data_IF_177425396075
#
_entry.id   IF_177425396075
#
_cell.length_a   1.000
_cell.length_b   1.000
_cell.length_c   1.000
_cell.angle_alpha   90.00
_cell.angle_beta   90.00
_cell.angle_gamma   90.00
#
_symmetry.space_group_name_H-M   'P 1'
#
loop_
_entity.id
_entity.type
_entity.pdbx_description
1 polymer ?
#
# COMPACT_ATOMS: atom_id res chain seq x y z
N UNK A 1 15.53 -6.94 -11.17
CA UNK A 1 14.54 -7.43 -9.43
C UNK A 1 13.47 -7.60 -10.38
N UNK A 2 12.43 -8.83 -10.39
CA UNK A 2 11.06 -8.57 -10.54
C UNK A 2 10.38 -8.50 -9.75
N UNK A 3 9.59 -7.51 -9.54
CA UNK A 3 8.80 -6.80 -8.23
C UNK A 3 7.15 -7.93 -8.48
N UNK A 4 7.09 -8.94 -7.66
CA UNK A 4 5.75 -9.28 -7.35
C UNK A 4 5.23 -8.82 -6.66
N UNK A 5 3.81 -8.30 -7.66
CA UNK A 5 2.62 -8.42 -7.10
C UNK A 5 1.74 -8.73 -6.80
N UNK A 6 0.95 -8.07 -5.81
CA UNK A 6 -0.01 -8.19 -5.07
C UNK A 6 -1.16 -7.94 -5.39
N UNK A 7 -1.71 -8.46 -6.24
CA UNK A 7 -3.26 -7.63 -6.93
C UNK A 7 -4.26 -7.88 -5.97
N UNK A 8 -4.89 -6.48 -5.52
CA UNK A 8 -5.62 -6.55 -4.53
C UNK A 8 -6.81 -6.47 -5.23
N UNK A 9 -7.52 -5.94 -6.55
CA UNK A 9 -8.83 -6.28 -6.84
C UNK A 9 -10.30 -5.61 -6.90
N UNK A 10 -11.12 -5.93 -6.24
CA UNK A 10 -12.18 -5.51 -5.74
C UNK A 10 -12.17 -4.79 -4.15
N UNK A 11 -10.97 -5.79 -3.67
CA UNK A 11 -11.54 -5.87 -2.33
C UNK A 11 -10.42 -4.45 -1.87
N UNK A 12 -10.13 -3.48 -2.30
CA UNK A 12 -9.77 -2.20 -2.23
C UNK A 12 -10.61 -1.50 -3.17
N UNK A 13 -11.19 -0.22 -2.63
CA UNK A 13 -11.91 0.70 -3.56
C UNK A 13 -11.16 1.68 -4.46
N UNK A 14 -9.72 1.83 -3.59
CA UNK A 14 -8.66 3.02 -4.69
C UNK A 14 -7.49 2.22 -5.10
N UNK A 15 -6.82 0.75 -4.09
CA UNK A 15 -5.58 0.27 -4.26
C UNK A 15 -5.65 -0.80 -5.73
N UNK A 16 -5.01 -0.94 -6.52
CA UNK A 16 -4.77 -2.07 -7.78
C UNK A 16 -4.27 -3.02 -7.25
N UNK A 17 -2.86 -2.67 -6.93
CA UNK A 17 -1.84 -3.66 -6.78
C UNK A 17 -1.02 -3.17 -5.69
N UNK A 18 -0.22 -3.81 -5.01
CA UNK A 18 0.84 -3.42 -4.09
C UNK A 18 2.52 -4.55 -4.17
N UNK A 19 3.30 -3.79 -4.29
CA UNK A 19 4.48 -5.09 -4.01
C UNK A 19 5.42 -4.60 -3.38
N UNK A 20 6.75 -5.11 -2.60
CA UNK A 20 7.78 -4.74 -2.05
C UNK A 20 8.71 -5.35 -2.57
N UNK A 21 10.26 -4.48 -2.71
CA UNK A 21 11.44 -5.34 -3.32
C UNK A 21 12.34 -5.67 -2.04
N UNK A 22 12.15 -5.24 -0.83
CA UNK A 22 12.42 -5.68 0.16
C UNK A 22 13.57 -4.32 0.59
N UNK A 23 13.44 -2.60 0.30
CA UNK A 23 13.95 -1.96 0.61
C UNK A 23 12.57 -1.04 0.56
N UNK A 24 11.77 -0.93 -0.69
CA UNK A 24 10.76 -0.23 -1.11
C UNK A 24 9.46 -0.60 -1.34
N UNK A 25 8.35 0.21 -1.07
CA UNK A 25 7.23 0.00 -1.14
C UNK A 25 6.56 0.10 -2.26
N UNK A 26 5.68 -0.21 -2.92
CA UNK A 26 5.48 0.10 -4.22
C UNK A 26 3.79 -0.06 -4.30
N UNK A 27 2.88 1.35 -4.73
CA UNK A 27 1.57 1.04 -4.87
C UNK A 27 1.21 1.08 -5.99
N UNK A 28 0.08 1.07 -6.88
CA UNK A 28 -0.63 1.43 -7.75
C UNK A 28 -2.35 1.61 -7.70
N UNK A 29 -2.57 2.47 -7.63
CA UNK A 29 -3.96 2.86 -7.81
C UNK A 29 -4.66 3.07 -8.81
N UNK A 30 -6.04 2.33 -8.43
CA UNK A 30 -6.97 2.36 -10.05
C UNK A 30 -7.64 3.85 -10.77
N UNK A 31 -6.63 4.79 -10.32
CA UNK A 31 -6.93 6.04 -10.83
C UNK A 31 -6.04 6.39 -11.76
N UNK A 32 -4.76 4.93 -12.02
CA UNK A 32 -3.84 4.87 -13.43
C UNK A 32 -1.81 5.21 -12.12
N UNK A 33 -2.79 5.91 -10.95
CA UNK A 33 -1.20 6.57 -10.35
C UNK A 33 -0.50 5.32 -9.63
N UNK A 34 0.85 5.62 -10.11
CA UNK A 34 2.07 4.78 -8.76
C UNK A 34 2.94 5.46 -8.26
N UNK A 35 2.91 5.06 -7.13
CA UNK A 35 4.07 5.89 -6.05
C UNK A 35 4.85 4.79 -5.36
N UNK A 36 6.05 4.75 -5.23
CA UNK A 36 7.27 4.20 -4.35
C UNK A 36 7.40 4.93 -3.19
N UNK A 37 7.34 4.18 -1.84
CA UNK A 37 8.21 4.81 -0.48
C UNK A 37 9.21 3.83 0.12
N UNK A 38 10.66 4.90 0.14
CA UNK A 38 11.60 4.73 0.14
C UNK A 38 11.89 3.74 2.05
N UNK A 39 12.96 2.66 2.05
CA UNK A 39 12.85 2.16 3.04
C UNK A 39 11.62 1.78 4.60
N UNK A 40 10.25 1.77 3.87
CA UNK A 40 9.24 0.86 4.19
C UNK A 40 9.76 -0.50 4.69
N UNK A 41 9.57 -0.98 5.91
CA UNK A 41 10.20 -2.21 6.16
C UNK A 41 9.17 -3.15 6.05
N UNK A 42 9.70 -4.23 5.34
CA UNK A 42 8.89 -5.77 4.63
C UNK A 42 7.85 -6.24 5.83
N UNK A 43 8.00 -6.06 7.04
CA UNK A 43 7.25 -6.05 8.21
C UNK A 43 5.61 -5.00 7.87
N UNK A 44 5.79 -3.87 7.42
CA UNK A 44 4.87 -2.85 7.27
C UNK A 44 3.89 -3.13 6.12
N UNK A 45 4.67 -3.93 5.03
CA UNK A 45 4.27 -4.36 3.39
C UNK A 45 2.87 -5.77 4.23
N UNK A 46 3.56 -6.43 5.38
CA UNK A 46 2.65 -7.78 5.84
C UNK A 46 1.43 -7.45 6.12
N UNK A 47 1.91 -6.30 6.76
CA UNK A 47 0.66 -5.82 8.09
C UNK A 47 -0.82 -4.84 6.81
N UNK A 48 0.11 -4.33 6.34
CA UNK A 48 -0.76 -3.96 5.03
C UNK A 48 -1.65 -5.07 4.37
N UNK A 49 -0.84 -5.66 3.96
CA UNK A 49 -1.89 -7.15 3.37
C UNK A 49 -2.50 -7.68 4.60
N UNK A 50 -2.12 -7.91 5.75
CA UNK A 50 -2.98 -8.01 6.65
C UNK A 50 -4.65 -7.36 7.08
N UNK A 51 -4.54 -5.97 6.64
CA UNK A 51 -5.73 -4.99 6.83
C UNK A 51 -6.05 -4.28 7.86
N UNK A 52 -4.51 -4.56 8.70
CA UNK A 52 -4.30 -4.11 9.98
C UNK A 52 -5.41 -2.73 10.79
N UNK A 53 -5.71 -1.83 9.72
CA UNK A 53 -6.29 -0.81 10.13
C UNK A 53 -7.62 -0.69 9.85
N UNK A 54 -9.25 -0.73 10.66
CA UNK A 54 -10.21 -0.23 10.64
C UNK A 54 -10.22 1.02 9.69
N UNK A 55 -11.24 1.19 8.22
CA UNK A 55 -11.32 2.27 7.75
C UNK A 55 -12.56 2.79 8.02
N UNK A 56 -12.56 4.30 8.66
CA UNK A 56 -13.30 4.81 9.03
C UNK A 56 -14.59 4.82 8.63
N UNK A 57 -14.84 4.98 7.16
CA UNK A 57 -15.38 5.19 5.89
C UNK A 57 -16.04 3.76 5.78
N UNK A 58 -15.42 3.01 5.92
CA UNK A 58 -15.59 1.99 5.49
C UNK A 58 -16.14 0.96 6.65
N UNK A 59 -16.32 1.18 7.35
CA UNK A 59 -16.57 0.46 8.60
C UNK A 59 -15.62 -1.06 9.23
N UNK A 60 -14.36 -1.27 8.51
CA UNK A 60 -14.36 -2.63 8.26
C UNK A 60 -12.61 -2.83 7.75
N UNK A 61 -11.82 -3.96 8.11
CA UNK A 61 -10.50 -3.71 8.03
C UNK A 61 -9.91 -3.38 6.08
N UNK A 62 -9.24 -2.33 6.24
CA UNK A 62 -8.93 -1.84 4.68
C UNK A 62 -7.48 -1.99 4.10
N UNK A 63 -7.04 -2.53 3.44
CA UNK A 63 -5.65 -1.94 2.27
C UNK A 63 -5.01 -0.65 2.40
N UNK A 64 -6.15 0.40 2.39
CA UNK A 64 -5.79 1.94 1.96
C UNK A 64 -6.20 2.91 3.30
N UNK A 65 -7.06 2.39 4.54
CA UNK A 65 -6.78 2.47 6.01
C UNK A 65 -5.01 2.23 6.43
N UNK A 66 -4.67 1.07 6.19
CA UNK A 66 -3.50 0.97 6.92
C UNK A 66 -2.13 1.20 6.14
N UNK A 67 -2.70 1.18 4.62
CA UNK A 67 -1.53 2.26 4.35
C UNK A 67 -1.57 3.35 4.78
N UNK A 68 -2.46 4.14 4.51
CA UNK A 68 -2.51 5.76 5.36
C UNK A 68 -1.65 5.60 6.45
N UNK A 69 -2.39 5.07 7.23
CA UNK A 69 -1.89 5.12 8.76
C UNK A 69 -0.27 4.69 9.08
N UNK A 70 0.06 3.39 8.53
CA UNK A 70 1.54 2.98 8.49
C UNK A 70 2.27 3.87 7.94
N UNK A 71 2.45 4.27 6.52
CA UNK A 71 3.42 4.68 5.92
C UNK A 71 3.07 6.37 5.32
N UNK A 72 2.14 6.87 4.81
CA UNK A 72 1.83 8.22 4.98
C UNK A 72 1.45 8.89 6.06
N UNK A 73 0.92 8.44 6.99
CA UNK A 73 0.85 9.21 8.25
C UNK A 73 2.47 8.58 9.14
N UNK A 74 3.06 7.72 8.87
CA UNK A 74 4.29 7.36 9.19
C UNK A 74 5.20 8.45 8.62
N UNK A 75 5.31 9.19 8.07
CA UNK A 75 6.30 10.21 7.76
C UNK A 75 6.58 9.71 6.43
N UNK A 76 6.67 8.37 5.77
CA UNK A 76 7.26 7.83 4.33
C UNK A 76 6.92 9.19 2.90
N UNK A 77 7.87 9.28 2.09
CA UNK A 77 7.38 10.28 1.36
C UNK A 77 7.14 9.25 -0.18
N UNK A 78 6.04 9.45 -0.46
CA UNK A 78 6.31 8.98 -1.63
C UNK A 78 6.39 9.66 -2.83
N UNK A 79 7.05 8.61 -3.37
CA UNK A 79 7.45 9.47 -4.70
C UNK A 79 6.53 8.74 -6.13
N UNK A 80 5.96 9.30 -7.07
CA UNK A 80 5.20 8.85 -8.09
C UNK A 80 6.63 9.10 -9.08
N UNK A 81 5.99 7.62 -9.49
CA UNK A 81 6.72 7.08 -11.11
C UNK A 81 5.93 6.20 -12.08
N UNK A 82 4.38 7.15 -11.81
CA UNK A 82 3.24 6.15 -12.71
C UNK A 82 2.51 7.37 -12.54
#
# INVERSE_FOLDING_TARGET
MDLEWQEIGWDSNNIERIAHDGQKLYVEFKAGSGYYYEYVSYEIFVRIMNKEVISKSEGKPSYGATLDALVKKGGYKGIQYK
#
